data_IF_081653849024
#
_entry.id   IF_081653849024
#
_cell.length_a   1.000
_cell.length_b   1.000
_cell.length_c   1.000
_cell.angle_alpha   90.00
_cell.angle_beta   90.00
_cell.angle_gamma   90.00
#
_symmetry.space_group_name_H-M   'P 1'
#
loop_
_entity.id
_entity.type
_entity.pdbx_description
1 polymer ?
#
# COMPACT_ATOMS: atom_id res chain seq x y z
N UNK A 1 18.66 4.25 37.67
CA UNK A 1 19.01 4.67 36.28
C UNK A 1 20.17 3.37 35.88
N UNK A 2 20.25 2.70 36.73
CA UNK A 2 21.24 1.30 35.83
C UNK A 2 19.87 0.52 35.51
N UNK A 3 19.33 0.25 36.40
CA UNK A 3 18.17 -0.85 35.77
C UNK A 3 17.61 -0.71 34.40
N UNK A 4 17.24 0.89 34.16
CA UNK A 4 16.38 1.09 32.86
C UNK A 4 17.57 1.00 31.73
N UNK A 5 18.94 1.46 31.64
CA UNK A 5 20.20 1.09 31.38
C UNK A 5 20.71 -0.64 30.50
N UNK A 6 19.98 -1.41 31.57
CA UNK A 6 20.08 -2.82 31.60
C UNK A 6 19.34 -2.98 30.84
N UNK A 7 18.05 -3.06 31.12
CA UNK A 7 16.87 -3.12 30.35
C UNK A 7 16.64 -3.12 28.48
N UNK A 8 17.23 -1.52 28.28
CA UNK A 8 17.31 -1.03 27.47
C UNK A 8 18.75 -1.81 26.43
N UNK A 9 19.29 -2.40 27.10
CA UNK A 9 20.67 -2.90 26.48
C UNK A 9 20.18 -4.29 25.65
N UNK A 10 19.26 -4.89 27.11
CA UNK A 10 19.07 -5.93 26.44
C UNK A 10 18.11 -6.33 25.30
N UNK A 11 16.86 -5.20 25.36
CA UNK A 11 16.16 -4.77 24.47
C UNK A 11 17.07 -4.98 22.86
N UNK A 12 17.95 -3.93 23.19
CA UNK A 12 18.30 -3.66 21.51
C UNK A 12 19.16 -5.30 21.06
N UNK A 13 19.86 -5.72 22.17
CA UNK A 13 20.46 -7.34 21.82
C UNK A 13 19.64 -7.94 21.09
N UNK A 14 18.38 -8.16 21.89
CA UNK A 14 17.78 -9.33 21.04
C UNK A 14 17.29 -8.40 19.84
N UNK A 15 16.84 -6.94 19.46
CA UNK A 15 15.72 -7.17 18.56
C UNK A 15 17.38 -6.96 17.02
N UNK A 16 18.19 -6.46 18.02
CA UNK A 16 19.36 -7.00 16.79
C UNK A 16 19.69 -8.34 16.62
N UNK A 17 19.77 -9.09 17.35
CA UNK A 17 19.47 -10.64 17.10
C UNK A 17 18.53 -11.36 16.10
N UNK A 18 17.01 -10.86 16.48
CA UNK A 18 16.40 -11.28 15.57
C UNK A 18 16.37 -9.90 14.24
N UNK A 19 16.68 -9.01 14.14
CA UNK A 19 17.34 -8.43 12.31
C UNK A 19 17.48 -9.30 11.95
N UNK A 20 19.00 -9.31 12.31
CA UNK A 20 20.10 -10.09 11.88
C UNK A 20 19.40 -11.60 11.16
N UNK A 21 18.85 -11.92 11.90
CA UNK A 21 18.54 -14.04 11.43
C UNK A 21 17.56 -13.64 10.60
N UNK A 22 16.44 -12.75 11.00
CA UNK A 22 15.34 -12.33 9.67
C UNK A 22 15.99 -11.63 8.26
N UNK A 23 17.10 -11.24 8.44
CA UNK A 23 17.58 -10.73 7.28
C UNK A 23 18.34 -12.19 6.58
N UNK A 24 19.13 -12.60 7.44
CA UNK A 24 20.12 -13.87 6.61
C UNK A 24 19.31 -14.61 6.10
N UNK A 25 17.57 -14.86 6.77
CA UNK A 25 16.66 -16.07 6.49
C UNK A 25 16.07 -15.48 5.33
N UNK A 26 15.68 -13.89 5.52
CA UNK A 26 15.11 -13.38 3.80
C UNK A 26 15.90 -13.67 2.74
N UNK A 27 17.29 -13.39 3.05
CA UNK A 27 18.21 -13.25 1.89
C UNK A 27 18.37 -14.98 1.63
N UNK A 28 17.89 -15.85 1.68
CA UNK A 28 18.27 -16.82 1.11
C UNK A 28 16.92 -17.34 0.32
N UNK A 29 15.85 -17.04 0.94
CA UNK A 29 14.54 -17.27 0.66
C UNK A 29 14.21 -16.07 -0.40
N UNK A 30 14.51 -15.09 -0.49
CA UNK A 30 13.64 -13.91 -1.51
C UNK A 30 15.26 -12.79 -1.48
N UNK A 31 16.24 -13.14 -2.26
CA UNK A 31 17.41 -12.43 -2.47
C UNK A 31 17.02 -10.84 -2.83
N UNK A 32 15.93 -11.16 -4.12
CA UNK A 32 15.27 -9.53 -4.88
C UNK A 32 14.88 -8.36 -4.03
N UNK A 33 13.87 -9.24 -3.07
CA UNK A 33 13.56 -8.25 -2.19
C UNK A 33 14.59 -7.68 -1.32
N UNK A 34 15.64 -8.11 -0.29
CA UNK A 34 16.48 -7.66 0.07
C UNK A 34 17.27 -6.37 -0.33
N UNK A 35 17.79 -6.92 -1.77
CA UNK A 35 18.31 -5.95 -2.87
C UNK A 35 17.56 -5.00 -2.88
N UNK A 36 16.75 -4.79 -3.25
CA UNK A 36 15.33 -3.32 -3.26
C UNK A 36 15.21 -2.72 -1.61
N UNK A 37 15.61 -3.32 -0.82
CA UNK A 37 15.61 -2.69 0.55
C UNK A 37 16.42 -2.51 0.81
N UNK A 38 18.08 -2.74 0.81
CA UNK A 38 18.98 -2.57 1.10
C UNK A 38 19.37 -1.36 0.16
N UNK A 39 18.49 -1.05 -1.01
CA UNK A 39 19.07 -0.33 -1.96
C UNK A 39 18.10 1.20 -1.26
N UNK A 40 17.35 0.96 -1.13
CA UNK A 40 16.61 2.21 -0.60
C UNK A 40 16.66 2.67 0.51
N UNK A 41 17.28 1.82 1.45
CA UNK A 41 17.53 1.97 3.12
C UNK A 41 19.19 2.50 2.20
N UNK A 42 20.09 2.32 2.12
CA UNK A 42 21.81 3.22 1.32
C UNK A 42 21.62 4.27 1.09
N UNK A 43 20.34 4.27 -0.13
CA UNK A 43 19.94 5.38 -0.82
C UNK A 43 19.44 6.52 -0.15
N UNK A 44 18.78 6.59 1.02
CA UNK A 44 18.44 7.13 2.09
C UNK A 44 19.20 7.71 3.29
N UNK A 45 20.03 6.68 3.49
CA UNK A 45 21.18 6.74 4.49
C UNK A 45 22.10 8.12 3.93
N UNK A 46 22.85 7.34 2.25
CA UNK A 46 23.81 8.61 2.36
C UNK A 46 23.34 10.00 1.69
N UNK A 47 22.38 10.18 0.80
CA UNK A 47 21.34 11.25 0.69
C UNK A 47 21.52 12.12 2.26
N UNK A 48 20.51 11.76 3.18
CA UNK A 48 21.12 12.53 4.17
C UNK A 48 21.85 12.98 5.10
N UNK A 49 23.21 12.20 4.44
CA UNK A 49 24.58 12.16 4.99
C UNK A 49 25.39 13.10 4.36
N UNK A 50 25.41 13.15 3.33
CA UNK A 50 25.54 14.55 2.10
C UNK A 50 25.04 15.62 2.37
N UNK A 51 23.30 15.75 2.81
CA UNK A 51 22.79 17.03 3.33
C UNK A 51 23.50 17.37 5.27
N UNK A 52 24.11 16.10 5.45
CA UNK A 52 24.31 16.46 7.09
C UNK A 52 25.59 17.14 6.76
N UNK A 53 26.80 17.05 6.02
CA UNK A 53 27.69 17.30 5.38
C UNK A 53 28.31 18.49 4.91
N UNK A 54 26.73 18.91 4.02
CA UNK A 54 26.44 20.10 3.62
C UNK A 54 26.23 21.13 4.48
N UNK A 55 25.33 20.78 5.22
CA UNK A 55 25.16 22.16 6.76
C UNK A 55 26.19 22.29 7.44
N UNK A 56 26.87 20.93 7.81
CA UNK A 56 28.48 21.34 8.27
C UNK A 56 29.22 22.10 8.14
N UNK A 57 29.37 22.05 6.15
CA UNK A 57 30.62 23.06 5.58
C UNK A 57 30.06 24.60 5.63
N UNK A 58 29.02 24.68 5.70
CA UNK A 58 28.24 25.94 5.50
C UNK A 58 28.06 26.57 6.65
N UNK A 59 28.51 25.74 8.02
CA UNK A 59 28.22 26.30 9.34
C UNK A 59 27.01 26.34 9.60
N UNK A 60 25.72 25.99 9.50
CA UNK A 60 24.30 25.65 9.21
C UNK A 60 23.86 25.31 10.28
N UNK A 61 25.09 24.19 11.32
CA UNK A 61 24.30 23.73 12.03
C UNK A 61 24.49 23.87 13.69
N UNK A 62 23.86 23.64 14.26
CA UNK A 62 23.79 24.17 15.85
C UNK A 62 25.15 23.87 16.40
N UNK A 63 25.36 23.77 17.86
CA UNK A 63 26.28 23.23 18.77
C UNK A 63 25.57 21.59 19.00
N UNK A 64 23.87 22.14 18.82
CA UNK A 64 23.58 21.22 19.43
C UNK A 64 22.81 20.13 18.17
N UNK A 65 23.26 20.01 17.25
CA UNK A 65 22.99 19.17 16.20
C UNK A 65 21.73 19.69 15.39
N UNK A 66 21.19 20.94 15.60
CA UNK A 66 20.14 21.43 15.09
C UNK A 66 20.62 22.23 13.82
N UNK A 67 19.66 21.65 13.18
CA UNK A 67 20.06 22.38 11.55
C UNK A 67 19.79 23.85 11.52
N UNK A 68 20.59 24.87 11.12
CA UNK A 68 20.29 26.53 11.52
C UNK A 68 20.27 26.84 9.87
N UNK A 69 19.21 28.53 9.89
CA UNK A 69 19.61 28.99 8.89
C UNK A 69 18.32 28.59 7.85
N UNK A 70 18.51 29.13 6.29
CA UNK A 70 17.69 28.94 5.79
C UNK A 70 17.05 27.54 5.31
N UNK A 71 18.37 26.49 4.97
CA UNK A 71 18.43 25.51 4.47
C UNK A 71 17.81 24.74 5.93
N UNK A 72 18.37 24.70 6.97
CA UNK A 72 17.74 24.02 7.95
C UNK A 72 16.47 24.34 8.44
N UNK A 73 16.14 25.50 7.88
CA UNK A 73 14.06 25.40 8.53
C UNK A 73 14.07 25.32 7.18
N UNK A 74 14.28 24.88 6.27
CA UNK A 74 13.73 23.92 5.52
C UNK A 74 13.20 22.70 5.46
N UNK A 75 14.58 22.08 5.96
CA UNK A 75 14.88 20.85 6.45
C UNK A 75 13.89 20.50 8.20
N UNK A 76 14.00 21.18 8.54
CA UNK A 76 12.62 21.52 9.50
C UNK A 76 11.23 21.55 9.26
N UNK A 77 10.91 22.17 8.44
CA UNK A 77 9.61 22.74 8.29
C UNK A 77 8.63 21.65 7.67
N UNK A 78 9.96 21.49 6.28
CA UNK A 78 9.05 20.75 4.51
C UNK A 78 9.73 19.20 4.92
N UNK A 79 10.85 18.69 4.73
CA UNK A 79 11.57 17.97 4.14
C UNK A 79 11.54 16.83 5.13
N UNK A 80 11.55 16.56 6.92
CA UNK A 80 11.98 15.83 7.51
C UNK A 80 10.17 15.65 8.13
N UNK A 81 9.15 16.80 8.57
CA UNK A 81 8.30 15.99 8.41
C UNK A 81 7.27 15.02 7.47
N UNK A 82 7.72 15.42 6.21
CA UNK A 82 7.44 14.72 5.27
C UNK A 82 8.28 13.31 4.71
N UNK A 83 9.39 13.49 5.13
CA UNK A 83 9.92 12.03 5.47
C UNK A 83 9.17 10.88 6.91
N UNK A 84 9.18 11.72 7.70
CA UNK A 84 8.60 10.94 9.05
C UNK A 84 6.71 11.05 9.22
N UNK A 85 6.47 11.31 8.05
CA UNK A 85 4.91 11.03 7.64
C UNK A 85 4.15 9.81 7.62
N UNK A 86 4.91 9.07 8.34
CA UNK A 86 4.58 7.47 8.13
C UNK A 86 3.16 7.11 8.21
N UNK A 87 2.37 7.89 9.06
CA UNK A 87 0.72 7.59 9.20
C UNK A 87 0.09 8.42 7.22
N UNK A 88 0.83 9.26 7.07
CA UNK A 88 0.10 9.77 6.07
C UNK A 88 0.71 9.07 4.74
N UNK A 89 1.32 8.32 4.79
CA UNK A 89 2.20 7.27 3.95
C UNK A 89 1.13 6.07 3.65
N UNK A 90 1.09 5.54 5.44
CA UNK A 90 0.48 4.35 5.69
C UNK A 90 -1.30 4.86 5.30
N UNK A 91 -1.76 5.92 5.52
CA UNK A 91 -3.27 6.02 5.04
C UNK A 91 -3.08 6.08 3.69
N UNK A 92 -1.88 6.69 2.75
CA UNK A 92 -2.17 7.06 1.13
C UNK A 92 -2.00 4.98 0.48
N UNK A 93 -1.20 4.64 0.83
CA UNK A 93 -1.28 3.31 0.44
C UNK A 93 -2.51 2.25 0.81
N UNK A 94 -2.66 2.40 1.75
CA UNK A 94 -3.86 1.55 2.42
C UNK A 94 -5.43 1.94 1.68
N UNK A 95 -5.06 3.53 1.23
CA UNK A 95 -6.71 4.01 0.40
C UNK A 95 -6.17 3.68 -0.79
N UNK A 96 -5.02 3.29 -1.61
CA UNK A 96 -4.85 2.74 -2.98
C UNK A 96 -5.37 1.23 -2.41
N UNK A 97 -4.46 1.13 -1.92
CA UNK A 97 -5.38 -0.28 -1.61
C UNK A 97 -6.52 -1.19 -1.85
N UNK A 98 -7.08 -0.01 -1.03
CA UNK A 98 -8.79 -0.13 0.03
C UNK A 98 -9.65 0.16 -1.57
N UNK A 99 -9.05 1.29 -2.35
CA UNK A 99 -9.78 1.61 -3.64
C UNK A 99 -9.91 0.78 -4.56
N UNK A 100 -8.90 -0.74 -4.79
CA UNK A 100 -8.84 -1.91 -5.90
C UNK A 100 -9.61 -2.82 -5.01
N UNK A 101 -9.34 -3.07 -3.88
CA UNK A 101 -9.64 -4.39 -3.36
C UNK A 101 -11.31 -4.70 -2.89
N UNK A 102 -12.19 -3.07 -2.64
CA UNK A 102 -13.06 -2.83 -2.16
C UNK A 102 -14.60 -3.35 -3.21
N UNK A 103 -14.06 -2.56 -4.42
CA UNK A 103 -14.81 -2.59 -5.28
C UNK A 103 -15.08 -4.10 -5.66
N UNK A 104 -14.08 -5.10 -5.80
CA UNK A 104 -13.64 -6.30 -6.19
C UNK A 104 -14.97 -7.19 -5.50
N UNK A 105 -14.59 -7.16 -3.92
CA UNK A 105 -15.12 -7.79 -2.94
C UNK A 105 -16.78 -7.54 -3.17
N UNK A 106 -16.80 -6.15 -3.28
CA UNK A 106 -18.53 -5.65 -3.58
C UNK A 106 -18.55 -6.69 -4.65
N UNK A 107 -18.01 -6.52 -6.14
CA UNK A 107 -18.83 -7.03 -7.06
C UNK A 107 -19.05 -8.53 -6.76
N UNK A 108 -18.00 -9.07 -6.28
CA UNK A 108 -18.23 -10.37 -5.86
C UNK A 108 -19.54 -11.04 -4.99
N UNK A 109 -19.32 -10.07 -3.89
CA UNK A 109 -20.71 -10.45 -3.11
C UNK A 109 -21.84 -10.25 -4.03
N UNK A 110 -21.85 -9.04 -4.90
CA UNK A 110 -23.43 -8.67 -5.51
C UNK A 110 -23.38 -9.85 -6.54
N UNK A 111 -22.80 -10.43 -7.61
CA UNK A 111 -22.31 -11.68 -8.38
C UNK A 111 -22.65 -12.79 -7.36
N UNK A 112 -22.29 -12.62 -6.64
CA UNK A 112 -22.27 -13.82 -5.94
C UNK A 112 -23.81 -14.80 -5.42
N UNK A 113 -24.97 -13.42 -4.97
CA UNK A 113 -26.54 -13.41 -4.66
C UNK A 113 -26.62 -14.64 -6.30
N UNK A 114 -26.47 -13.56 -7.22
CA UNK A 114 -26.73 -14.74 -8.56
C UNK A 114 -26.05 -15.78 -9.17
N UNK A 115 -25.18 -16.00 -7.86
CA UNK A 115 -24.41 -17.32 -8.72
C UNK A 115 -23.67 -17.32 -10.07
N UNK A 116 -23.39 -15.71 -10.32
CA UNK A 116 -22.63 -15.15 -11.72
C UNK A 116 -20.78 -15.22 -10.89
N UNK A 117 -20.78 -14.58 -9.46
CA UNK A 117 -19.28 -14.81 -9.14
C UNK A 117 -18.19 -15.67 -9.66
N UNK A 118 -17.09 -14.61 -9.86
CA UNK A 118 -15.94 -15.06 -10.03
C UNK A 118 -14.68 -14.48 -9.12
N UNK A 119 -13.48 -15.78 -8.95
CA UNK A 119 -12.75 -15.48 -7.68
C UNK A 119 -11.98 -13.87 -8.47
N UNK A 120 -12.20 -13.14 -7.49
CA UNK A 120 -11.53 -11.38 -7.49
C UNK A 120 -9.95 -11.84 -7.80
N UNK A 121 -9.25 -10.86 -9.17
CA UNK A 121 -8.02 -11.62 -9.43
C UNK A 121 -7.30 -10.56 -8.92
N UNK A 122 -7.13 -9.14 -8.28
CA UNK A 122 -6.06 -8.06 -7.66
C UNK A 122 -5.89 -8.18 -6.64
N UNK A 123 -6.75 -8.71 -5.77
CA UNK A 123 -6.71 -8.96 -4.69
C UNK A 123 -5.17 -9.16 -3.83
N UNK A 124 -4.94 -9.84 -4.59
CA UNK A 124 -3.54 -10.46 -3.83
C UNK A 124 -2.14 -9.30 -4.04
N UNK A 125 -2.50 -9.22 -5.34
CA UNK A 125 -0.83 -7.69 -6.21
C UNK A 125 -1.24 -6.42 -5.14
N UNK A 126 -2.81 -6.34 -4.74
CA UNK A 126 -2.87 -5.13 -3.98
C UNK A 126 -2.78 -5.04 -2.49
N UNK A 127 -2.83 -6.32 -1.94
CA UNK A 127 -2.31 -6.31 -0.64
C UNK A 127 -0.88 -6.47 -0.67
N UNK A 128 0.12 -7.17 -1.68
CA UNK A 128 1.80 -7.15 -2.13
C UNK A 128 1.92 -5.68 -1.79
N UNK A 129 1.54 -4.94 -2.71
CA UNK A 129 1.66 -3.62 -3.19
C UNK A 129 1.56 -2.64 -2.12
N UNK A 130 0.42 -2.68 -1.12
CA UNK A 130 0.48 -2.30 0.02
C UNK A 130 1.76 -2.47 1.36
N UNK A 131 2.00 -3.79 1.44
CA UNK A 131 2.94 -4.49 2.28
C UNK A 131 4.34 -3.78 1.85
N UNK A 132 4.67 -4.03 0.44
CA UNK A 132 5.89 -3.24 0.08
C UNK A 132 6.15 -1.78 -0.03
N UNK A 133 5.01 -0.60 -0.15
CA UNK A 133 4.72 0.84 0.26
C UNK A 133 5.34 0.64 1.79
N UNK A 134 4.36 0.09 2.34
CA UNK A 134 5.08 0.00 3.90
C UNK A 134 6.27 -0.08 4.48
N UNK A 135 7.05 -1.73 3.61
CA UNK A 135 8.29 -1.91 3.74
C UNK A 135 9.39 -0.43 3.19
N UNK A 136 9.29 -0.29 2.26
CA UNK A 136 9.82 0.77 1.49
C UNK A 136 10.20 2.38 2.14
N UNK A 137 8.51 2.87 2.84
CA UNK A 137 8.36 4.01 3.99
C UNK A 137 9.41 3.84 4.99
N UNK A 138 9.38 2.51 6.00
CA UNK A 138 10.36 2.16 7.18
C UNK A 138 11.75 2.01 6.79
N UNK A 139 11.97 1.31 5.72
CA UNK A 139 13.53 1.60 5.04
C UNK A 139 14.21 2.69 4.62
N UNK A 140 13.49 3.74 4.24
CA UNK A 140 13.92 5.13 4.22
C UNK A 140 13.89 5.82 5.56
N UNK A 141 12.60 5.61 6.57
CA UNK A 141 12.90 6.16 7.45
C UNK A 141 14.31 5.99 8.34
N UNK A 142 14.63 4.42 8.24
CA UNK A 142 15.61 3.83 8.82
C UNK A 142 16.71 4.42 8.46
N UNK A 143 17.20 4.36 7.21
CA UNK A 143 18.20 5.33 6.58
C UNK A 143 18.72 6.71 6.97
N UNK A 144 17.41 7.40 6.82
CA UNK A 144 17.37 9.08 7.51
C UNK A 144 18.29 8.85 9.12
N UNK A 145 17.05 8.07 9.98
CA UNK A 145 17.67 8.01 11.35
C UNK A 145 19.26 7.51 11.69
N UNK A 146 19.89 6.21 10.76
CA UNK A 146 21.08 6.15 10.82
C UNK A 146 21.66 6.83 10.45
N UNK A 147 21.93 7.70 9.62
CA UNK A 147 22.19 9.00 9.66
C UNK A 147 22.59 9.70 10.32
N UNK A 148 21.61 10.78 10.73
CA UNK A 148 21.53 11.10 12.18
C UNK A 148 21.95 10.76 13.43
N UNK A 149 22.21 9.22 13.41
CA UNK A 149 22.56 8.45 14.40
C UNK A 149 24.19 8.30 14.54
N UNK A 150 24.57 8.50 13.16
CA UNK A 150 25.72 8.59 13.17
C UNK A 150 26.97 9.90 13.41
N UNK A 151 25.79 11.19 12.86
CA UNK A 151 26.55 12.66 13.66
C UNK A 151 26.11 13.10 14.59
N UNK A 152 25.52 12.46 14.74
CA UNK A 152 25.35 12.79 16.73
C UNK A 152 26.70 11.84 17.74
N UNK A 153 26.83 10.80 17.09
CA UNK A 153 28.01 9.99 17.83
C UNK A 153 29.13 10.74 17.49
N UNK A 154 29.32 11.15 16.22
CA UNK A 154 30.84 11.72 15.64
C UNK A 154 30.87 13.20 16.22
N UNK A 155 29.74 14.38 16.11
CA UNK A 155 29.09 15.66 16.56
C UNK A 155 29.66 15.84 17.82
N UNK A 156 29.37 14.91 18.80
CA UNK A 156 29.21 14.82 20.21
C UNK A 156 27.75 15.31 20.15
N UNK A 157 26.75 15.03 19.50
CA UNK A 157 25.59 16.32 19.59
C UNK A 157 24.52 15.14 20.57
N UNK A 158 23.27 16.04 20.97
CA UNK A 158 22.75 15.86 21.81
C UNK A 158 21.79 15.47 20.49
N UNK A 159 21.54 14.09 20.86
CA UNK A 159 19.74 13.73 20.37
C UNK A 159 18.48 14.30 20.47
N UNK A 160 18.03 15.47 20.37
CA UNK A 160 16.69 15.48 20.61
C UNK A 160 15.89 15.44 19.13
N UNK A 161 15.36 13.97 19.74
CA UNK A 161 13.99 13.87 18.55
C UNK A 161 12.82 15.02 18.89
N UNK A 162 12.94 16.16 19.25
CA UNK A 162 11.64 16.54 19.70
C UNK A 162 10.38 16.63 19.30
N UNK A 163 10.35 15.83 18.13
CA UNK A 163 9.43 15.32 17.04
C UNK A 163 8.57 14.29 17.85
N UNK A 164 9.94 12.80 18.37
CA UNK A 164 8.98 11.98 18.52
C UNK A 164 8.78 11.35 20.52
N UNK A 165 8.96 13.03 20.81
CA UNK A 165 8.88 13.24 22.18
C UNK A 165 9.93 13.25 23.29
N UNK A 166 9.84 13.38 24.58
CA UNK A 166 11.24 13.40 25.43
C UNK A 166 11.49 11.70 26.02
N UNK A 167 12.29 10.61 25.20
CA UNK A 167 12.51 9.35 25.41
C UNK A 167 13.49 10.12 26.71
N UNK A 168 13.65 8.65 27.97
CA UNK A 168 14.54 9.20 28.85
C UNK A 168 16.16 8.55 28.25
N UNK A 169 17.25 8.28 28.95
CA UNK A 169 18.38 7.43 28.49
C UNK A 169 19.67 8.22 27.71
N UNK A 170 20.99 7.29 27.07
CA UNK A 170 21.74 8.40 26.42
C UNK A 170 21.57 8.11 25.05
N UNK A 171 21.99 9.30 24.40
CA UNK A 171 21.69 9.63 23.33
C UNK A 171 21.48 8.73 21.78
N UNK A 172 22.88 7.95 22.33
CA UNK A 172 23.76 7.06 21.33
C UNK A 172 22.45 5.33 21.34
N UNK A 173 22.08 4.96 22.61
CA UNK A 173 21.21 3.76 22.71
C UNK A 173 20.01 4.28 21.97
N UNK A 174 19.09 5.26 21.83
CA UNK A 174 18.16 6.18 21.36
C UNK A 174 18.07 6.02 19.95
N UNK A 175 19.06 6.30 19.35
CA UNK A 175 19.37 6.35 17.84
C UNK A 175 19.68 5.21 17.69
N UNK A 176 20.73 4.33 17.79
CA UNK A 176 20.45 2.90 17.33
C UNK A 176 18.92 2.00 17.74
N UNK A 177 18.68 1.94 19.19
CA UNK A 177 17.31 1.71 19.24
C UNK A 177 16.51 1.66 17.94
N UNK A 178 16.04 3.30 17.90
CA UNK A 178 15.09 3.64 16.76
C UNK A 178 15.46 2.46 15.46
N UNK A 179 16.59 2.88 14.92
CA UNK A 179 17.24 2.70 13.86
C UNK A 179 17.20 0.66 13.66
N UNK A 180 17.20 0.35 14.96
CA UNK A 180 17.17 -1.15 14.82
C UNK A 180 15.35 -1.35 14.86
N UNK A 181 14.91 -1.06 15.61
CA UNK A 181 12.91 -1.18 15.46
C UNK A 181 12.75 -0.76 14.33
N UNK A 182 13.01 0.31 13.46
CA UNK A 182 12.45 0.38 12.13
C UNK A 182 12.69 -0.41 10.98
N UNK A 183 14.26 -1.11 11.39
CA UNK A 183 14.71 -2.16 10.20
C UNK A 183 14.00 -3.24 10.51
N UNK A 184 13.28 -3.43 12.01
CA UNK A 184 12.76 -5.04 12.29
C UNK A 184 11.42 -4.58 11.78
N UNK A 185 10.84 -3.47 12.33
CA UNK A 185 9.41 -3.53 11.25
C UNK A 185 9.57 -3.49 9.80
N UNK A 186 10.54 -3.24 9.46
CA UNK A 186 10.74 -3.10 7.73
C UNK A 186 10.90 -4.96 7.28
N UNK A 187 11.79 -5.60 7.51
CA UNK A 187 11.71 -6.98 8.11
C UNK A 187 10.31 -8.02 7.93
N UNK A 188 10.14 -7.38 9.39
CA UNK A 188 8.56 -7.64 9.73
C UNK A 188 7.44 -8.04 8.59
N UNK A 189 7.16 -7.02 7.93
CA UNK A 189 6.52 -6.31 6.98
C UNK A 189 6.85 -6.94 5.46
N UNK A 190 8.08 -7.46 5.29
CA UNK A 190 8.52 -7.95 3.94
C UNK A 190 8.05 -9.38 4.06
N UNK A 191 8.56 -10.22 5.35
CA UNK A 191 8.07 -11.41 5.84
C UNK A 191 6.51 -11.49 6.01
N UNK A 192 5.65 -10.71 6.41
CA UNK A 192 4.46 -11.01 5.94
C UNK A 192 3.94 -10.67 4.99
N UNK A 193 4.69 -9.86 3.40
CA UNK A 193 4.35 -9.57 2.77
C UNK A 193 4.65 -11.34 1.66
N UNK A 194 5.82 -11.57 2.06
CA UNK A 194 6.56 -12.85 1.55
C UNK A 194 6.12 -14.21 2.10
N UNK A 195 5.22 -14.03 2.93
CA UNK A 195 4.19 -15.70 3.98
C UNK A 195 3.51 -15.58 2.96
N UNK A 196 3.19 -16.84 2.66
CA UNK A 196 1.77 -16.99 2.52
C UNK A 196 0.66 -17.01 3.03
N UNK A 197 1.02 -16.39 4.30
CA UNK A 197 0.24 -15.71 5.51
C UNK A 197 -0.75 -14.36 4.62
N UNK A 198 -0.50 -14.30 3.12
CA UNK A 198 -1.25 -13.26 2.56
C UNK A 198 -2.43 -14.12 1.50
N UNK A 199 -1.65 -15.12 0.82
CA UNK A 199 -2.09 -15.69 0.21
C UNK A 199 -3.09 -16.58 0.94
N UNK A 200 -3.26 -17.29 1.82
CA UNK A 200 -4.06 -17.47 2.78
C UNK A 200 -5.27 -16.87 3.52
N UNK A 201 -4.73 -15.50 3.83
CA UNK A 201 -6.11 -14.40 4.13
C UNK A 201 -6.87 -14.20 2.56
N UNK A 202 -6.53 -14.00 1.96
CA UNK A 202 -6.99 -14.21 0.04
C UNK A 202 -7.94 -15.29 0.11
N UNK A 203 -7.21 -16.65 0.59
CA UNK A 203 -7.99 -17.62 0.28
C UNK A 203 -9.08 -17.77 1.32
N UNK A 204 -8.88 -16.70 2.52
CA UNK A 204 -9.96 -16.65 3.54
C UNK A 204 -11.32 -15.87 3.32
N UNK A 205 -11.73 -14.96 2.47
CA UNK A 205 -13.07 -14.77 2.02
C UNK A 205 -13.15 -16.03 1.38
N UNK A 206 -12.89 -17.07 0.45
CA UNK A 206 -13.27 -18.13 -0.03
C UNK A 206 -13.89 -19.39 0.95
N UNK A 207 -13.96 -19.17 2.43
CA UNK A 207 -14.42 -19.93 3.80
C UNK A 207 -15.58 -18.83 3.88
N UNK A 208 -15.72 -18.11 3.08
CA UNK A 208 -17.43 -18.02 3.45
C UNK A 208 -17.62 -18.39 4.29
N UNK A 209 -18.97 -18.51 5.83
CA UNK A 209 -19.35 -19.85 6.45
C UNK A 209 -20.05 -20.20 5.74
N UNK A 210 -20.14 -21.51 5.71
CA UNK A 210 -20.81 -22.93 4.53
C UNK A 210 -21.98 -22.39 4.37
N UNK A 211 -22.79 -21.63 5.26
CA UNK A 211 -23.86 -20.79 5.50
C UNK A 211 -24.27 -20.50 4.45
N UNK A 212 -23.37 -18.89 3.94
CA UNK A 212 -23.32 -18.30 2.78
C UNK A 212 -23.58 -19.01 1.53
N UNK A 213 -22.23 -19.81 1.35
CA UNK A 213 -22.49 -20.48 0.24
C UNK A 213 -23.43 -21.64 -0.01
N UNK A 214 -23.86 -22.43 1.03
CA UNK A 214 -25.01 -23.33 1.08
C UNK A 214 -26.17 -22.08 0.82
N UNK A 215 -26.49 -20.68 1.16
CA UNK A 215 -27.74 -20.10 0.79
C UNK A 215 -27.67 -19.72 -0.57
N UNK A 216 -26.02 -18.96 -0.29
CA UNK A 216 -26.21 -18.55 -2.31
C UNK A 216 -26.48 -20.06 -3.30
N UNK A 217 -25.61 -21.48 -3.28
CA UNK A 217 -25.85 -22.06 -3.83
C UNK A 217 -27.43 -22.62 -4.08
N UNK A 218 -28.14 -22.93 -2.53
CA UNK A 218 -29.55 -22.87 -2.62
C UNK A 218 -30.37 -21.30 -3.69
N UNK A 219 -29.72 -20.61 -3.40
CA UNK A 219 -30.89 -19.43 -4.14
C UNK A 219 -30.31 -19.50 -5.80
N UNK A 220 -29.12 -20.15 -6.17
CA UNK A 220 -28.86 -20.23 -7.71
C UNK A 220 -29.44 -21.78 -7.91
N UNK A 221 -29.90 -22.58 -7.05
CA UNK A 221 -31.15 -24.13 -7.11
C UNK A 221 -32.27 -23.37 -7.65
N UNK A 222 -32.50 -22.89 -7.28
CA UNK A 222 -34.14 -22.45 -6.68
C UNK A 222 -34.21 -21.32 -7.91
N UNK A 223 -33.10 -20.21 -8.12
CA UNK A 223 -33.19 -19.31 -9.69
C UNK A 223 -32.96 -20.08 -10.75
N UNK A 224 -32.30 -21.29 -11.17
CA UNK A 224 -32.51 -22.56 -12.23
C UNK A 224 -33.65 -22.88 -12.69
N UNK A 225 -34.53 -23.57 -11.51
CA UNK A 225 -35.83 -24.09 -11.32
C UNK A 225 -36.76 -23.09 -11.81
N UNK A 226 -36.56 -21.69 -11.30
CA UNK A 226 -37.57 -20.57 -12.05
C UNK A 226 -37.79 -19.95 -12.92
N UNK A 227 -36.40 -19.82 -13.51
CA UNK A 227 -36.09 -19.28 -14.70
C UNK A 227 -35.29 -20.04 -15.80
N UNK A 228 -35.22 -21.27 -16.06
CA UNK A 228 -35.06 -22.11 -17.12
C UNK A 228 -34.87 -21.54 -18.44
N UNK A 229 -33.53 -20.93 -18.31
CA UNK A 229 -33.27 -19.80 -19.73
C UNK A 229 -31.77 -20.29 -20.18
N UNK A 230 -31.64 -20.56 -21.48
CA UNK A 230 -31.24 -21.69 -22.20
C UNK A 230 -29.40 -21.64 -21.92
N UNK A 231 -29.12 -22.77 -21.78
CA UNK A 231 -27.86 -23.16 -21.81
C UNK A 231 -26.80 -22.50 -22.49
N UNK A 232 -25.91 -21.70 -22.16
CA UNK A 232 -25.33 -20.97 -23.17
C UNK A 232 -23.98 -22.39 -22.58
N UNK A 233 -24.39 -23.63 -24.07
CA UNK A 233 -23.21 -24.03 -24.16
C UNK A 233 -22.95 -23.68 -25.77
N UNK A 234 -21.51 -23.31 -26.32
CA UNK A 234 -20.74 -23.16 -27.59
C UNK A 234 -21.54 -22.18 -28.32
N UNK A 235 -21.67 -20.96 -27.86
CA UNK A 235 -21.75 -19.59 -28.66
C UNK A 235 -20.19 -20.09 -29.42
N UNK A 236 -20.33 -20.44 -30.52
CA UNK A 236 -18.57 -20.37 -31.75
C UNK A 236 -18.53 -18.62 -31.71
N UNK A 237 -17.64 -18.23 -31.94
CA UNK A 237 -16.90 -17.34 -32.57
C UNK A 237 -17.80 -16.52 -33.74
N UNK A 238 -17.92 -17.56 -34.65
CA UNK A 238 -18.70 -17.45 -35.96
C UNK A 238 -20.33 -16.64 -35.39
N UNK A 239 -21.00 -17.53 -34.48
CA UNK A 239 -22.35 -17.04 -34.05
C UNK A 239 -22.46 -15.43 -33.71
N UNK A 240 -21.30 -15.43 -32.47
CA UNK A 240 -20.98 -14.25 -31.95
C UNK A 240 -20.59 -12.92 -33.08
N UNK A 241 -20.08 -12.99 -34.37
CA UNK A 241 -20.03 -12.26 -35.42
C UNK A 241 -21.19 -12.61 -36.05
N UNK A 242 -21.95 -13.42 -36.17
CA UNK A 242 -23.28 -13.44 -36.84
C UNK A 242 -24.28 -11.91 -36.03
N UNK A 243 -23.95 -12.77 -34.90
CA UNK A 243 -25.07 -11.44 -33.96
C UNK A 243 -24.75 -10.29 -33.88
N UNK A 244 -23.21 -9.84 -33.96
CA UNK A 244 -22.88 -8.63 -33.46
C UNK A 244 -23.10 -7.60 -34.89
N UNK A 245 -23.36 -8.10 -35.98
CA UNK A 245 -24.50 -7.72 -37.29
C UNK A 245 -25.58 -7.17 -37.26
N UNK A 246 -26.03 -8.16 -36.73
CA UNK A 246 -28.03 -7.65 -35.91
C UNK A 246 -27.85 -6.86 -34.63
N UNK A 247 -27.37 -7.13 -33.82
CA UNK A 247 -26.67 -6.36 -32.58
C UNK A 247 -26.63 -4.85 -33.35
N UNK A 248 -25.35 -4.78 -33.94
CA UNK A 248 -25.57 -3.06 -34.73
C UNK A 248 -26.54 -2.93 -35.16
N UNK A 249 -27.11 -3.51 -36.45
CA UNK A 249 -28.34 -3.25 -37.17
C UNK A 249 -29.68 -2.86 -35.83
N UNK A 250 -29.91 -3.10 -35.27
CA UNK A 250 -30.69 -3.27 -33.83
C UNK A 250 -30.36 -1.78 -33.67
N UNK A 251 -29.03 -1.69 -32.97
CA UNK A 251 -28.83 -0.19 -32.28
C UNK A 251 -28.55 0.39 -33.89
N UNK A 252 -28.59 0.69 -34.69
CA UNK A 252 -28.05 1.73 -35.61
C UNK A 252 -29.69 1.84 -35.82
N UNK A 253 -31.28 1.21 -35.94
CA UNK A 253 -32.24 1.32 -36.23
C UNK A 253 -33.44 2.22 -34.78
N UNK A 254 -32.77 1.76 -33.57
CA UNK A 254 -32.73 2.48 -32.53
C UNK A 254 -32.16 4.15 -32.30
N UNK A 255 -31.37 4.26 -33.38
CA UNK A 255 -30.48 5.70 -33.14
C UNK A 255 -31.66 6.73 -34.45
N UNK A 256 -32.16 5.67 -35.53
CA UNK A 256 -32.93 6.48 -36.36
C UNK A 256 -34.52 6.73 -35.74
N UNK A 257 -35.12 6.07 -34.95
CA UNK A 257 -36.38 6.11 -34.30
C UNK A 257 -35.55 7.37 -33.37
N UNK A 258 -35.00 7.45 -32.58
CA UNK A 258 -34.99 8.79 -31.47
C UNK A 258 -34.07 9.83 -32.37
N UNK A 259 -33.79 9.62 -33.51
CA UNK A 259 -33.20 11.10 -34.10
C UNK A 259 -34.81 11.33 -34.87
N UNK A 260 -35.55 10.51 -35.83
CA UNK A 260 -37.02 10.58 -36.38
C UNK A 260 -37.89 11.61 -35.02
N UNK A 261 -37.78 11.23 -34.19
CA UNK A 261 -38.84 11.31 -32.84
C UNK A 261 -38.54 12.68 -33.03
N UNK A 262 -36.70 13.17 -32.36
CA UNK A 262 -36.85 14.77 -32.69
C UNK A 262 -37.20 15.79 -33.76
N UNK A 263 -37.27 14.94 -35.02
CA UNK A 263 -37.07 15.74 -36.07
C UNK A 263 -38.68 15.92 -36.09
N UNK A 264 -39.54 15.55 -36.05
CA UNK A 264 -41.32 15.62 -35.76
C UNK A 264 -41.55 16.65 -34.53
N UNK A 265 -40.64 16.26 -33.30
CA UNK A 265 -40.82 17.35 -32.23
C UNK A 265 -40.50 18.70 -32.25
N UNK A 266 -39.46 19.12 -33.19
CA UNK A 266 -39.02 20.20 -34.00
C UNK A 266 -40.22 20.59 -34.92
N UNK A 267 -40.37 20.37 -35.67
CA UNK A 267 -41.42 20.96 -36.78
C UNK A 267 -42.98 21.10 -35.82
N UNK A 268 -43.11 20.42 -34.55
CA UNK A 268 -44.70 20.71 -34.32
C UNK A 268 -44.56 22.10 -33.44
N UNK A 269 -43.10 21.60 -32.52
CA UNK A 269 -42.90 23.74 -32.15
C UNK A 269 -42.99 24.63 -33.10
N UNK A 270 -42.44 24.47 -33.82
CA UNK A 270 -42.12 25.79 -34.86
C UNK A 270 -43.19 26.73 -35.35
N UNK A 271 -44.29 25.55 -35.66
CA UNK A 271 -45.89 26.01 -36.22
C UNK A 271 -47.18 25.99 -34.84
N UNK A 272 -46.58 26.42 -33.54
CA UNK A 272 -47.50 27.02 -32.33
C UNK A 272 -47.01 28.37 -32.04
N UNK A 273 -46.00 29.34 -33.05
CA UNK A 273 -45.19 30.45 -33.12
C UNK A 273 -45.55 31.25 -33.74
N UNK A 274 -46.66 31.13 -35.00
CA UNK A 274 -46.89 32.15 -35.60
C UNK A 274 -48.27 31.95 -35.38
#
# INVERSE_FOLDING_TARGET
MLENTIIESVSLLVTLFAVVTSFLWLQIKHPGAIRVISYVFSLAFWATTIIFLALIATKQIGKDGVPLGPLGKFLRTNALPFFFDVSSDFFFVTAIASLVILPQIFSYMFCGIFGCARAPIWISGSIDLMFWGIAKSFSVAAGVLASFTLFCILGKWTFSLDFVGKIPGPPFLRGVSVVVNAFFLTLYYVLLSVLPLCARFAELPFHLPRRIIIIAEQVHQWAIRHNPEPTFQDVSVSFLLKNLDDIRLLCEAAAREYNGDSAEAGGARAAQRD
#
